data_IF_321247334445
#
_entry.id   IF_321247334445
#
_cell.length_a   1.000
_cell.length_b   1.000
_cell.length_c   1.000
_cell.angle_alpha   90.00
_cell.angle_beta   90.00
_cell.angle_gamma   90.00
#
_symmetry.space_group_name_H-M   'P 1'
#
loop_
_entity.id
_entity.type
_entity.pdbx_description
1 polymer ?
#
# COMPACT_ATOMS: atom_id res chain seq x y z
N UNK A 1 24.60 19.73 -1.01
CA UNK A 1 23.50 19.07 0.34
C UNK A 1 23.84 19.18 1.54
N UNK A 2 22.95 19.72 2.46
CA UNK A 2 23.29 19.17 3.92
C UNK A 2 23.21 17.64 3.62
N UNK A 3 24.38 17.14 4.53
CA UNK A 3 23.95 15.69 5.04
C UNK A 3 23.33 15.63 6.24
N UNK A 4 22.20 15.18 6.76
CA UNK A 4 22.50 13.98 5.79
C UNK A 4 20.95 14.70 4.97
N UNK A 5 20.63 14.24 3.45
CA UNK A 5 19.48 14.23 2.91
C UNK A 5 18.12 14.03 3.50
N UNK A 6 17.07 14.25 2.62
CA UNK A 6 15.85 14.11 3.23
C UNK A 6 14.68 12.85 3.27
N UNK A 7 14.78 11.98 4.38
CA UNK A 7 14.30 11.21 4.77
C UNK A 7 12.86 10.77 3.88
N UNK A 8 12.52 10.29 2.90
CA UNK A 8 11.68 10.02 1.93
C UNK A 8 10.98 8.39 2.51
N UNK A 9 11.51 7.83 3.16
CA UNK A 9 10.43 6.94 3.99
C UNK A 9 9.67 7.02 5.07
N UNK A 10 8.89 6.52 4.70
CA UNK A 10 7.49 7.05 5.82
C UNK A 10 6.77 5.83 6.96
N UNK A 11 6.79 6.62 7.92
CA UNK A 11 6.25 5.71 9.20
C UNK A 11 4.76 5.97 9.26
N UNK A 12 4.00 4.65 9.06
CA UNK A 12 2.76 4.93 8.62
C UNK A 12 1.75 4.31 9.77
N UNK A 13 0.86 4.90 11.05
CA UNK A 13 0.24 4.33 11.74
C UNK A 13 -1.01 4.61 11.68
N UNK A 14 -1.96 3.00 11.72
CA UNK A 14 -3.27 2.86 11.56
C UNK A 14 -3.98 2.75 13.27
N UNK A 15 -4.52 3.21 13.83
CA UNK A 15 -5.41 3.23 14.80
C UNK A 15 -6.61 3.07 15.01
N UNK A 16 -7.41 1.65 15.32
CA UNK A 16 -9.19 1.51 15.11
C UNK A 16 -9.35 1.43 16.68
N UNK A 17 -10.87 2.33 16.67
CA UNK A 17 -11.47 2.11 17.95
C UNK A 17 -12.64 1.35 17.99
N UNK A 18 -12.85 0.62 19.20
CA UNK A 18 -14.37 0.11 19.34
C UNK A 18 -15.42 1.35 19.09
N UNK A 19 -16.60 0.70 18.56
CA UNK A 19 -17.26 1.95 17.93
C UNK A 19 -18.65 2.15 19.20
N UNK A 20 -18.42 3.32 20.02
CA UNK A 20 -18.81 3.52 21.05
C UNK A 20 -19.66 4.47 20.34
N UNK A 21 -21.51 4.12 20.38
CA UNK A 21 -22.38 4.97 19.94
C UNK A 21 -22.71 6.24 20.21
N UNK A 22 -22.28 7.33 19.10
CA UNK A 22 -22.86 8.60 19.28
C UNK A 22 -21.05 9.09 19.95
N UNK A 23 -19.98 8.86 19.41
CA UNK A 23 -18.94 9.11 19.42
C UNK A 23 -18.02 9.10 18.13
N UNK A 24 -17.23 9.93 17.78
CA UNK A 24 -16.43 10.23 16.61
C UNK A 24 -15.40 10.64 16.30
N UNK A 25 -14.07 10.05 16.05
CA UNK A 25 -12.83 11.24 16.17
C UNK A 25 -12.96 12.22 15.49
N UNK A 26 -13.95 12.52 14.33
CA UNK A 26 -13.95 13.73 13.66
C UNK A 26 -14.83 14.67 14.30
N UNK A 27 -14.92 14.29 16.03
CA UNK A 27 -15.60 15.23 16.49
C UNK A 27 -14.52 16.43 17.34
N UNK A 28 -13.13 15.64 17.38
CA UNK A 28 -11.46 16.44 17.85
C UNK A 28 -12.01 17.64 17.00
N UNK A 29 -11.51 18.41 18.01
CA UNK A 29 -11.35 19.84 17.89
C UNK A 29 -9.92 20.32 17.30
N UNK A 30 -9.70 21.43 16.35
CA UNK A 30 -8.13 21.51 15.58
C UNK A 30 -7.36 21.57 16.61
N UNK A 31 -7.09 22.13 18.08
CA UNK A 31 -6.40 22.34 18.53
C UNK A 31 -5.91 20.98 19.76
N UNK A 32 -6.92 20.03 19.34
CA UNK A 32 -6.74 18.32 19.74
C UNK A 32 -6.19 17.95 19.04
N UNK A 33 -6.15 18.10 17.46
CA UNK A 33 -5.51 17.42 16.40
C UNK A 33 -3.96 17.58 16.41
N UNK A 34 -3.95 19.12 16.47
CA UNK A 34 -2.49 19.73 16.35
C UNK A 34 -1.68 19.70 17.39
N UNK A 35 -2.30 19.26 19.03
CA UNK A 35 -1.79 19.04 19.88
C UNK A 35 -0.54 17.66 19.79
N UNK A 36 -1.38 16.64 19.19
CA UNK A 36 -0.30 15.07 18.97
C UNK A 36 0.48 15.49 17.43
N UNK A 37 -0.13 16.06 16.90
CA UNK A 37 1.01 16.26 15.63
C UNK A 37 2.38 17.58 15.86
N UNK A 38 2.46 18.15 16.94
CA UNK A 38 3.02 19.13 17.41
C UNK A 38 4.05 18.29 18.07
N UNK A 39 3.58 16.70 18.50
CA UNK A 39 4.47 16.21 19.75
C UNK A 39 5.34 15.65 18.64
N UNK A 40 4.36 14.75 17.15
CA UNK A 40 5.35 14.22 16.33
C UNK A 40 6.42 15.03 15.01
N UNK A 41 6.25 16.53 15.72
CA UNK A 41 6.66 17.40 15.31
C UNK A 41 6.40 17.88 13.31
N UNK A 42 5.24 18.12 13.19
CA UNK A 42 4.45 18.35 11.72
C UNK A 42 3.32 18.70 12.22
N UNK A 43 3.13 19.87 11.05
CA UNK A 43 1.68 20.27 11.09
C UNK A 43 1.14 20.09 10.09
N UNK A 44 -0.46 20.81 9.88
CA UNK A 44 -1.12 20.65 8.84
C UNK A 44 -0.84 21.79 8.36
N UNK A 45 -0.99 21.71 6.95
CA UNK A 45 -0.54 23.09 5.45
C UNK A 45 -2.06 22.67 4.76
N UNK A 46 -2.67 22.07 4.63
CA UNK A 46 -4.00 21.84 3.61
C UNK A 46 -4.91 20.62 4.22
N UNK A 47 -6.13 21.11 4.09
CA UNK A 47 -7.40 20.56 4.64
C UNK A 47 -8.72 19.98 3.34
N UNK A 48 -9.27 18.78 3.67
CA UNK A 48 -10.29 18.76 2.31
C UNK A 48 -10.98 17.74 3.28
N UNK A 49 -12.58 17.54 3.67
CA UNK A 49 -13.13 16.66 3.99
C UNK A 49 -14.66 16.39 3.23
N UNK A 50 -15.26 15.36 3.37
CA UNK A 50 -16.22 15.08 3.22
C UNK A 50 -17.39 13.90 4.11
N UNK A 51 -18.20 13.49 3.70
CA UNK A 51 -19.54 13.14 4.30
C UNK A 51 -18.81 11.33 5.01
N UNK A 52 -17.45 11.35 5.39
CA UNK A 52 -17.50 9.73 5.72
C UNK A 52 -16.18 10.02 6.45
N UNK A 53 -14.64 11.24 6.04
CA UNK A 53 -13.81 11.05 7.04
C UNK A 53 -13.08 12.76 6.82
N UNK A 54 -12.52 13.32 7.49
CA UNK A 54 -11.56 14.31 7.23
C UNK A 54 -10.24 14.30 7.50
N UNK A 55 -9.51 14.87 6.06
CA UNK A 55 -8.50 14.82 5.57
C UNK A 55 -7.33 16.01 5.62
N UNK A 56 -6.23 15.50 6.01
CA UNK A 56 -5.36 17.02 6.61
C UNK A 56 -3.73 16.35 5.14
N UNK A 57 -3.21 17.27 4.25
CA UNK A 57 -2.24 17.51 4.18
C UNK A 57 -0.75 18.10 5.34
N UNK A 58 0.04 17.61 5.50
CA UNK A 58 0.82 17.68 6.76
C UNK A 58 1.86 18.25 6.33
N UNK A 59 2.86 19.20 7.27
CA UNK A 59 3.97 19.77 6.33
C UNK A 59 4.98 18.80 6.31
N UNK A 60 4.55 17.34 6.72
CA UNK A 60 5.94 16.03 6.97
C UNK A 60 4.92 14.76 6.48
N UNK A 61 3.68 14.60 5.10
CA UNK A 61 3.43 13.63 4.76
C UNK A 61 1.73 13.95 4.94
N UNK A 62 1.40 13.14 5.78
CA UNK A 62 -0.50 13.32 5.62
C UNK A 62 -1.68 12.36 6.72
N UNK A 63 -2.41 12.97 7.28
CA UNK A 63 -3.76 12.67 7.96
C UNK A 63 -5.03 12.30 7.72
N UNK A 64 -5.75 11.20 7.95
CA UNK A 64 -6.90 11.08 7.98
C UNK A 64 -7.85 10.36 8.85
N UNK A 65 -8.57 10.84 9.14
CA UNK A 65 -9.95 10.92 10.93
C UNK A 65 -10.72 10.36 10.16
N UNK A 66 -11.43 9.29 10.50
CA UNK A 66 -12.67 8.75 9.95
C UNK A 66 -13.01 8.69 11.43
N UNK A 67 -14.72 8.25 11.35
CA UNK A 67 -15.53 7.93 12.72
C UNK A 67 -14.24 7.02 13.99
N UNK A 68 -14.01 5.83 13.77
CA UNK A 68 -13.42 5.28 14.36
C UNK A 68 -11.99 4.72 13.95
N UNK A 69 -11.33 5.15 13.26
CA UNK A 69 -9.98 5.02 12.59
C UNK A 69 -9.64 6.46 12.63
N UNK A 70 -7.47 6.52 12.62
CA UNK A 70 -7.06 7.14 12.52
C UNK A 70 -5.80 6.60 11.68
N UNK A 71 -5.19 7.24 10.67
CA UNK A 71 -4.46 6.64 9.65
C UNK A 71 -3.78 8.38 10.05
N UNK A 72 -2.35 7.84 10.06
CA UNK A 72 -1.01 9.07 10.52
C UNK A 72 0.28 8.62 9.55
N UNK A 73 0.77 9.25 8.47
CA UNK A 73 1.85 8.79 7.40
C UNK A 73 2.52 9.68 8.05
N UNK A 74 3.74 10.05 8.19
CA UNK A 74 4.98 10.79 8.20
C UNK A 74 5.95 10.42 7.72
N UNK A 75 6.68 11.23 7.09
CA UNK A 75 8.41 11.01 6.70
C UNK A 75 9.26 12.26 7.19
N UNK A 76 10.46 12.30 6.70
CA UNK A 76 11.41 13.02 7.25
C UNK A 76 12.05 12.32 8.72
N UNK A 77 12.37 13.60 9.98
CA UNK A 77 12.98 12.81 11.31
C UNK A 77 11.88 12.69 12.07
N UNK A 78 10.43 12.87 11.67
CA UNK A 78 9.08 13.26 12.46
C UNK A 78 9.47 12.07 13.53
N UNK A 79 8.38 12.61 15.00
CA UNK A 79 8.58 11.20 15.74
C UNK A 79 7.08 10.93 16.37
N UNK A 80 6.86 10.33 15.03
CA UNK A 80 5.21 9.41 14.86
C UNK A 80 5.05 8.72 16.39
N UNK A 81 5.82 7.68 17.08
CA UNK A 81 5.50 6.84 17.91
C UNK A 81 5.23 7.71 19.34
N UNK A 82 6.17 8.79 18.90
CA UNK A 82 5.83 9.81 20.50
C UNK A 82 4.43 10.59 19.82
N UNK A 83 3.72 10.84 19.52
CA UNK A 83 2.12 11.29 19.22
C UNK A 83 1.40 10.18 20.07
N UNK A 84 1.35 8.79 20.35
CA UNK A 84 0.87 7.81 20.50
C UNK A 84 -0.03 8.26 21.68
N UNK A 85 0.87 8.25 22.78
CA UNK A 85 0.19 8.62 23.96
C UNK A 85 -0.92 9.64 23.98
N UNK A 86 -0.60 11.05 23.17
CA UNK A 86 -1.49 12.26 23.04
C UNK A 86 -2.49 11.73 22.47
N UNK A 87 -2.53 11.34 21.24
CA UNK A 87 -3.25 10.65 20.42
C UNK A 87 -4.40 9.85 21.08
N UNK A 88 -3.78 8.53 21.98
CA UNK A 88 -4.69 8.05 22.89
C UNK A 88 -5.56 8.99 23.69
N UNK A 89 -5.15 9.78 24.11
CA UNK A 89 -5.51 10.92 25.63
C UNK A 89 -6.76 11.57 24.85
N UNK A 90 -6.88 12.24 23.66
CA UNK A 90 -7.55 12.94 23.05
C UNK A 90 -8.53 11.91 22.73
N UNK A 91 -8.49 10.76 22.03
CA UNK A 91 -9.21 10.17 22.14
C UNK A 91 -10.23 9.36 23.20
N UNK A 92 -9.56 8.80 24.31
CA UNK A 92 -9.84 8.50 25.44
C UNK A 92 -10.91 9.77 25.93
N UNK A 93 -10.98 11.32 25.90
CA UNK A 93 -11.43 12.26 26.30
C UNK A 93 -12.74 12.50 25.60
N UNK A 94 -13.00 12.18 24.34
CA UNK A 94 -14.24 12.65 23.86
C UNK A 94 -15.06 10.71 24.10
N UNK A 95 -14.48 9.81 24.76
CA UNK A 95 -15.13 8.80 24.82
C UNK A 95 -14.56 7.37 24.16
N UNK A 96 -13.75 7.44 23.30
CA UNK A 96 -13.02 6.60 22.13
C UNK A 96 -11.69 6.59 22.96
N UNK A 97 -11.97 4.95 23.89
CA UNK A 97 -10.83 4.56 24.78
C UNK A 97 -10.56 3.29 24.46
N UNK A 98 -11.25 2.35 23.87
CA UNK A 98 -11.02 0.94 23.29
C UNK A 98 -10.38 0.82 22.54
N UNK A 99 -9.05 0.50 22.08
CA UNK A 99 -8.31 0.57 20.79
C UNK A 99 -8.67 -1.16 20.76
N UNK A 100 -9.03 -1.70 19.19
CA UNK A 100 -9.26 -2.83 18.94
C UNK A 100 -8.85 -2.95 18.00
N UNK A 101 -7.72 -2.52 17.14
CA UNK A 101 -6.61 -2.58 16.09
C UNK A 101 -5.74 -1.70 15.87
N UNK A 102 -4.17 -2.04 16.16
CA UNK A 102 -3.63 -1.02 15.26
C UNK A 102 -2.17 -1.56 14.50
N UNK A 103 -1.99 -0.84 13.43
CA UNK A 103 -0.80 -0.90 12.47
C UNK A 103 -0.02 -0.30 12.42
N UNK A 104 1.36 -0.91 12.58
CA UNK A 104 2.43 0.14 12.38
C UNK A 104 3.58 -0.15 10.95
N UNK A 105 3.50 0.07 9.94
CA UNK A 105 4.31 -0.03 8.63
C UNK A 105 4.71 0.89 8.56
N UNK A 106 6.54 0.27 8.21
CA UNK A 106 7.36 1.50 7.50
C UNK A 106 8.39 0.31 6.47
N UNK A 107 8.20 0.83 5.60
CA UNK A 107 10.19 0.48 4.46
C UNK A 107 11.46 0.55 5.55
N UNK A 108 12.52 0.19 4.71
CA UNK A 108 13.90 0.77 5.24
C UNK A 108 13.68 1.90 4.76
N UNK A 109 14.58 2.64 5.64
CA UNK A 109 15.28 4.02 6.07
C UNK A 109 15.98 4.42 4.78
N UNK A 110 16.33 5.33 4.12
CA UNK A 110 17.66 6.00 3.27
C UNK A 110 18.80 6.39 4.62
N UNK A 111 18.48 6.78 5.96
CA UNK A 111 19.46 7.45 6.34
C UNK A 111 18.84 6.98 7.86
N UNK A 112 18.96 5.72 8.22
CA UNK A 112 18.31 5.07 9.57
C UNK A 112 19.30 6.14 10.87
N UNK A 113 20.81 6.26 10.86
CA UNK A 113 21.46 6.97 11.68
C UNK A 113 20.90 8.05 12.08
N UNK A 114 20.00 8.70 11.53
CA UNK A 114 19.34 9.86 11.84
C UNK A 114 18.15 10.40 12.36
N UNK A 115 17.06 8.61 12.54
CA UNK A 115 16.06 8.80 12.72
C UNK A 115 16.18 8.87 14.18
N UNK A 116 15.16 9.66 14.52
CA UNK A 116 15.43 10.29 16.45
C UNK A 116 14.47 8.28 16.98
N UNK A 117 14.76 8.52 18.37
CA UNK A 117 14.16 8.00 19.27
C UNK A 117 12.53 8.00 19.22
N UNK A 118 11.45 6.88 18.98
CA UNK A 118 11.40 5.21 19.05
C UNK A 118 11.93 4.94 17.57
N UNK A 119 12.64 5.65 16.51
CA UNK A 119 12.59 4.94 15.16
C UNK A 119 14.23 4.60 14.62
N UNK A 120 15.29 4.27 15.60
CA UNK A 120 16.52 4.07 15.48
C UNK A 120 16.49 2.93 14.70
N UNK A 121 15.50 1.59 15.21
CA UNK A 121 15.10 0.18 15.04
C UNK A 121 14.02 -0.25 15.08
N UNK A 122 13.77 -0.93 14.15
CA UNK A 122 12.81 -1.57 14.54
C UNK A 122 11.99 -2.52 16.06
N UNK A 123 12.83 -2.82 16.78
CA UNK A 123 12.92 -3.37 17.75
C UNK A 123 12.36 -2.10 19.14
N UNK A 124 12.87 -1.10 18.52
CA UNK A 124 12.28 0.41 19.56
C UNK A 124 11.12 0.69 18.95
N UNK A 125 10.67 0.49 17.93
CA UNK A 125 9.50 0.76 17.52
C UNK A 125 8.43 -0.23 18.40
N UNK A 126 8.71 -2.02 18.34
CA UNK A 126 7.82 -2.61 18.50
C UNK A 126 7.59 -2.37 20.03
N UNK A 127 8.84 -2.72 20.90
CA UNK A 127 8.60 -2.23 22.19
C UNK A 127 7.84 -0.66 22.56
N UNK A 128 8.02 0.14 21.58
CA UNK A 128 7.03 1.57 21.72
C UNK A 128 5.75 1.23 21.62
N UNK A 129 5.79 0.29 21.05
CA UNK A 129 4.04 0.05 20.41
C UNK A 129 3.50 -0.96 21.61
N UNK A 130 4.48 -2.14 21.88
CA UNK A 130 3.49 -2.91 22.73
C UNK A 130 3.40 -2.25 24.25
N UNK A 131 4.35 -1.12 24.27
CA UNK A 131 3.81 -0.28 25.65
C UNK A 131 2.10 0.01 25.75
N UNK A 132 2.00 0.29 24.61
CA UNK A 132 0.50 0.76 24.45
C UNK A 132 -0.60 -0.27 24.16
N UNK A 133 -0.08 -1.13 23.07
CA UNK A 133 -1.25 -2.15 22.39
C UNK A 133 -0.66 -3.45 23.02
N UNK A 134 0.44 -3.66 24.15
CA UNK A 134 0.78 -5.51 24.24
C UNK A 134 -0.12 -6.26 25.05
N UNK A 135 -1.68 -5.18 25.92
CA UNK A 135 -2.61 -5.28 26.29
C UNK A 135 -3.63 -6.39 25.39
N UNK A 136 -3.72 -6.16 24.23
CA UNK A 136 -4.23 -6.29 23.10
C UNK A 136 -4.06 -7.71 22.84
N UNK A 137 -4.80 -9.20 22.75
CA UNK A 137 -4.68 -10.74 22.96
C UNK A 137 -3.47 -11.18 21.67
N UNK A 138 -3.52 -10.53 20.99
CA UNK A 138 -2.74 -10.89 20.19
C UNK A 138 -1.88 -9.64 19.08
N UNK A 139 -0.52 -9.62 19.48
CA UNK A 139 0.43 -9.15 18.43
C UNK A 139 1.43 -9.90 17.68
N UNK A 140 1.89 -9.26 16.88
CA UNK A 140 2.50 -9.76 15.68
C UNK A 140 3.31 -8.87 14.89
N UNK A 141 4.52 -8.97 14.98
CA UNK A 141 5.61 -7.97 14.08
C UNK A 141 6.21 -9.24 13.06
N UNK A 142 6.88 -8.50 12.20
CA UNK A 142 7.64 -9.26 10.66
C UNK A 142 8.24 -8.41 9.88
N UNK A 143 9.26 -8.82 9.63
CA UNK A 143 9.95 -7.88 8.52
C UNK A 143 9.88 -8.99 7.18
N UNK A 144 9.84 -8.33 6.41
CA UNK A 144 9.65 -8.91 4.60
C UNK A 144 10.50 -8.39 4.02
N UNK A 145 11.01 -9.24 2.69
CA UNK A 145 11.12 -8.70 1.79
C UNK A 145 13.32 -8.75 1.78
N UNK A 146 13.96 -8.58 0.84
CA UNK A 146 15.55 -8.64 1.11
C UNK A 146 16.43 -7.41 1.60
N UNK A 147 17.51 -7.63 1.23
CA UNK A 147 18.99 -6.92 1.87
C UNK A 147 18.74 -5.53 1.24
N UNK A 148 18.00 -5.22 -0.53
CA UNK A 148 17.89 -4.21 -0.49
C UNK A 148 16.87 -3.41 -0.19
N UNK A 149 15.34 -4.21 -0.14
CA UNK A 149 14.30 -3.32 1.10
C UNK A 149 13.58 -3.78 1.70
N UNK A 150 13.40 -3.79 2.82
CA UNK A 150 12.63 -4.32 3.81
C UNK A 150 11.14 -3.76 4.17
N UNK A 151 10.22 -4.45 4.26
CA UNK A 151 9.25 -3.90 4.89
C UNK A 151 8.74 -4.47 6.27
N UNK A 152 8.69 -3.26 6.91
CA UNK A 152 8.33 -3.89 8.86
C UNK A 152 6.87 -3.51 9.13
N UNK A 153 6.51 -4.37 9.66
CA UNK A 153 4.72 -4.77 10.16
C UNK A 153 4.66 -4.84 11.28
N UNK A 154 4.70 -4.13 12.13
CA UNK A 154 3.45 -4.81 13.61
C UNK A 154 2.03 -4.64 13.48
N UNK A 155 1.65 -5.35 13.86
CA UNK A 155 0.02 -5.13 14.01
C UNK A 155 -0.23 -5.93 15.14
N UNK A 156 -1.19 -5.65 16.21
CA UNK A 156 -1.84 -5.94 17.46
C UNK A 156 -3.36 -5.80 17.41
N UNK A 157 -4.13 -6.81 17.45
CA UNK A 157 -5.37 -6.90 16.90
C UNK A 157 -6.13 -7.39 18.54
N UNK A 158 -7.37 -7.04 19.13
CA UNK A 158 -7.97 -7.79 19.99
C UNK A 158 -8.26 -9.34 18.88
N UNK A 159 -8.83 -10.47 19.80
CA UNK A 159 -9.74 -11.43 19.25
C UNK A 159 -10.89 -11.71 19.19
N UNK A 160 -10.90 -12.44 17.57
CA UNK A 160 -12.39 -12.71 17.34
C UNK A 160 -13.38 -12.94 18.65
N UNK A 161 -12.46 -13.94 19.95
CA UNK A 161 -13.57 -14.45 20.91
C UNK A 161 -13.69 -13.25 21.45
N UNK A 162 -12.90 -12.06 21.59
CA UNK A 162 -13.38 -10.48 22.28
C UNK A 162 -14.39 -10.01 21.51
N UNK A 163 -14.65 -9.89 20.32
CA UNK A 163 -16.05 -9.34 19.77
C UNK A 163 -17.24 -10.47 19.26
N UNK A 164 -16.73 -11.34 20.06
CA UNK A 164 -17.82 -12.50 19.82
C UNK A 164 -19.45 -12.12 21.25
N UNK A 165 -20.09 -11.71 20.51
CA UNK A 165 -21.36 -10.64 21.60
C UNK A 165 -21.73 -9.78 20.77
N UNK A 166 -21.26 -8.86 19.96
CA UNK A 166 -21.08 -7.41 19.34
C UNK A 166 -22.00 -7.95 17.79
N UNK A 167 -22.79 -7.20 18.02
CA UNK A 167 -23.76 -7.78 16.46
C UNK A 167 -22.62 -7.04 15.02
N UNK A 168 -21.45 -7.94 14.65
CA UNK A 168 -20.63 -7.69 13.45
C UNK A 168 -21.02 -8.06 12.23
N UNK A 169 -22.31 -7.54 11.75
CA UNK A 169 -22.64 -8.15 10.39
C UNK A 169 -21.68 -9.22 9.79
N UNK A 170 -22.25 -10.49 8.96
CA UNK A 170 -21.83 -11.60 8.65
C UNK A 170 -21.68 -10.68 6.97
N UNK A 171 -20.79 -9.79 7.06
CA UNK A 171 -20.37 -9.43 5.53
C UNK A 171 -19.13 -9.61 5.23
N UNK A 172 -18.74 -10.42 4.19
CA UNK A 172 -17.66 -10.89 4.12
C UNK A 172 -16.67 -9.79 3.18
N UNK A 173 -16.78 -8.36 3.75
CA UNK A 173 -15.88 -7.29 3.14
C UNK A 173 -14.84 -7.46 3.67
N UNK A 174 -13.59 -7.07 3.26
CA UNK A 174 -12.40 -6.51 2.90
C UNK A 174 -11.69 -5.79 3.14
N UNK A 175 -11.27 -4.82 3.70
CA UNK A 175 -10.74 -3.37 3.63
C UNK A 175 -9.11 -4.09 2.82
N UNK A 176 -8.78 -3.32 1.90
CA UNK A 176 -7.93 -3.18 1.55
C UNK A 176 -6.90 -1.77 1.40
N UNK A 177 -5.69 -2.09 1.81
CA UNK A 177 -4.93 -0.66 1.96
C UNK A 177 -3.38 -1.23 1.13
N UNK A 178 -3.60 -0.52 0.20
CA UNK A 178 -2.25 -0.74 -0.84
C UNK A 178 -1.24 0.48 -0.57
N UNK A 179 -0.17 -0.01 -0.80
CA UNK A 179 1.01 1.07 -0.30
C UNK A 179 2.08 0.73 -0.88
N UNK A 180 2.67 1.78 -2.20
CA UNK A 180 3.51 1.83 -3.06
C UNK A 180 5.01 2.60 -2.68
N UNK A 181 6.15 2.10 -2.48
CA UNK A 181 6.92 2.29 -2.61
C UNK A 181 8.24 2.75 -3.68
N UNK A 182 8.73 3.77 -4.09
CA UNK A 182 8.80 4.04 -5.47
C UNK A 182 10.52 4.96 -5.29
N UNK A 183 11.95 4.52 -5.69
CA UNK A 183 12.66 4.99 -5.45
C UNK A 183 13.19 5.16 -6.96
N UNK A 184 14.58 5.64 -6.76
CA UNK A 184 15.40 5.75 -8.53
C UNK A 184 14.44 6.08 -9.32
N UNK A 185 13.72 7.32 -9.23
CA UNK A 185 12.72 7.99 -10.13
C UNK A 185 13.24 9.06 -11.14
N UNK A 186 12.66 8.73 -12.43
CA UNK A 186 12.78 9.36 -13.52
C UNK A 186 13.33 10.61 -13.32
N UNK A 187 14.00 10.90 -13.93
CA UNK A 187 14.47 12.64 -13.96
C UNK A 187 13.84 13.50 -14.45
N UNK A 188 13.38 13.13 -15.86
CA UNK A 188 12.66 13.98 -16.21
C UNK A 188 11.27 14.35 -15.66
N UNK A 189 10.64 13.35 -15.29
CA UNK A 189 9.24 13.04 -14.50
C UNK A 189 9.32 13.86 -13.12
N UNK A 190 10.60 13.88 -12.22
CA UNK A 190 10.80 14.18 -10.87
C UNK A 190 10.94 15.65 -11.05
N UNK A 191 11.65 16.49 -12.08
CA UNK A 191 11.56 17.81 -12.58
C UNK A 191 10.30 18.73 -12.28
N UNK A 192 9.25 17.57 -12.59
CA UNK A 192 7.50 18.15 -12.32
C UNK A 192 7.59 18.67 -10.79
N UNK A 193 8.20 18.11 -9.88
CA UNK A 193 8.37 18.53 -8.48
C UNK A 193 9.07 19.54 -7.79
N UNK A 194 9.73 20.27 -8.69
CA UNK A 194 10.80 21.45 -8.17
C UNK A 194 9.96 22.54 -9.17
N UNK A 195 9.85 23.27 -8.11
CA UNK A 195 8.93 24.99 -8.58
C UNK A 195 9.77 25.76 -9.70
N UNK A 196 9.32 26.29 -9.69
CA UNK A 196 9.40 27.00 -11.51
C UNK A 196 8.42 27.94 -11.93
N UNK A 197 9.29 28.29 -13.05
CA UNK A 197 7.88 30.15 -13.89
C UNK A 197 6.85 29.34 -14.07
N UNK A 198 6.66 27.69 -14.15
CA UNK A 198 5.29 27.32 -14.87
C UNK A 198 4.74 26.47 -14.29
N UNK A 199 5.46 25.94 -13.37
CA UNK A 199 4.93 25.24 -12.15
C UNK A 199 5.01 25.59 -10.64
N UNK A 200 4.13 26.46 -10.08
CA UNK A 200 4.43 26.74 -9.01
C UNK A 200 3.40 26.12 -7.91
N UNK A 201 2.07 25.75 -7.77
CA UNK A 201 1.26 24.81 -6.79
C UNK A 201 1.27 24.08 -7.17
N UNK A 202 0.92 23.27 -6.34
CA UNK A 202 0.23 21.82 -5.75
C UNK A 202 -0.43 21.48 -7.28
N UNK A 203 -1.91 22.19 -7.46
CA UNK A 203 -2.87 21.67 -8.58
C UNK A 203 -1.83 21.47 -10.07
N UNK A 204 -0.34 22.52 -10.96
CA UNK A 204 0.04 22.15 -11.84
C UNK A 204 0.79 20.95 -11.21
N UNK A 205 1.69 20.51 -10.68
CA UNK A 205 2.09 19.50 -10.19
C UNK A 205 1.50 18.20 -10.40
N UNK A 206 0.38 18.48 -9.90
CA UNK A 206 -0.59 17.82 -10.35
C UNK A 206 -1.11 17.22 -11.34
N UNK A 207 -1.36 18.33 -12.30
CA UNK A 207 -1.88 17.78 -13.88
C UNK A 207 -0.69 17.44 -14.56
N UNK A 208 0.61 18.28 -14.56
CA UNK A 208 2.31 18.29 -15.24
C UNK A 208 1.90 16.29 -14.95
N UNK A 209 2.62 16.07 -13.63
CA UNK A 209 2.61 14.62 -13.66
C UNK A 209 1.87 13.90 -14.01
N UNK A 210 0.38 14.42 -14.14
CA UNK A 210 -0.66 12.88 -14.89
C UNK A 210 -1.39 12.69 -13.18
N UNK A 211 -1.05 12.75 -11.70
CA UNK A 211 -1.24 12.20 -10.83
C UNK A 211 -2.70 12.62 -11.02
N UNK A 212 -3.34 12.92 -11.35
CA UNK A 212 -4.76 13.57 -11.36
C UNK A 212 -5.75 12.86 -12.53
N UNK A 213 -4.90 11.90 -13.37
CA UNK A 213 -5.97 10.25 -13.94
C UNK A 213 -5.59 9.00 -13.02
N UNK A 214 -4.87 8.89 -12.11
CA UNK A 214 -4.37 8.02 -10.97
C UNK A 214 -5.84 7.22 -10.45
N UNK A 215 -7.20 7.62 -10.33
CA UNK A 215 -8.24 7.97 -9.43
C UNK A 215 -8.82 8.97 -10.00
N UNK A 216 -9.14 9.40 -11.05
CA UNK A 216 -10.23 10.14 -11.74
C UNK A 216 -11.35 10.98 -11.34
N UNK A 217 -11.90 9.92 -10.21
CA UNK A 217 -12.89 10.73 -9.47
C UNK A 217 -12.67 10.98 -7.87
N UNK A 218 -11.44 11.02 -7.67
CA UNK A 218 -11.20 11.54 -6.27
C UNK A 218 -11.09 13.15 -6.52
N UNK A 219 -11.47 13.67 -5.34
CA UNK A 219 -11.09 15.35 -5.01
C UNK A 219 -9.43 15.03 -4.70
N UNK A 220 -8.77 16.10 -5.30
CA UNK A 220 -7.80 16.05 -4.62
C UNK A 220 -7.34 17.42 -3.98
N UNK A 221 -7.00 17.07 -2.52
CA UNK A 221 -5.55 18.12 -2.10
C UNK A 221 -4.50 18.19 -2.13
N UNK A 222 -4.19 18.78 -3.03
CA UNK A 222 -2.54 19.04 -3.36
C UNK A 222 -1.64 20.22 -2.49
N UNK A 223 -0.11 20.26 -2.29
CA UNK A 223 0.69 21.18 -1.89
C UNK A 223 1.86 20.77 -2.35
N UNK A 224 2.77 21.71 -2.65
CA UNK A 224 3.80 22.23 -3.28
C UNK A 224 4.38 22.94 -2.18
N UNK A 225 6.08 22.27 -1.91
CA UNK A 225 6.73 22.18 -1.00
C UNK A 225 7.77 23.54 -1.66
N UNK A 226 8.27 23.90 -0.92
CA UNK A 226 9.64 24.85 -1.44
C UNK A 226 10.87 24.26 -1.07
N UNK A 227 12.11 24.37 -1.86
CA UNK A 227 11.59 24.59 -3.14
C UNK A 227 11.12 23.95 -4.32
N UNK A 228 10.88 22.47 -3.77
CA UNK A 228 10.57 21.39 -3.98
C UNK A 228 9.67 20.44 -3.12
N UNK A 229 9.57 19.66 -3.55
CA UNK A 229 8.46 18.10 -3.40
C UNK A 229 7.06 18.46 -3.48
N UNK A 230 6.37 17.51 -3.12
CA UNK A 230 4.58 17.40 -3.04
C UNK A 230 4.25 16.34 -2.21
N UNK A 231 3.34 16.79 -1.79
CA UNK A 231 1.62 15.93 -1.28
C UNK A 231 0.88 16.15 -1.71
N UNK A 232 -0.17 15.47 -1.89
CA UNK A 232 -1.54 15.18 -1.96
C UNK A 232 -2.40 14.41 -1.27
N UNK A 233 -4.00 14.66 -0.75
CA UNK A 233 -4.62 13.84 -0.46
C UNK A 233 -5.82 13.31 -1.26
N UNK A 234 -6.33 12.38 -1.45
CA UNK A 234 -7.32 12.04 -2.52
C UNK A 234 -8.64 11.28 -1.84
N UNK A 235 -9.80 12.31 -1.84
CA UNK A 235 -11.24 11.57 -1.20
C UNK A 235 -11.79 10.92 -2.28
N UNK A 236 -12.44 10.09 -2.29
CA UNK A 236 -13.52 9.35 -2.85
C UNK A 236 -14.35 8.71 -2.38
N UNK A 237 -15.62 9.30 -2.03
CA UNK A 237 -16.76 8.30 -0.69
C UNK A 237 -15.85 7.81 0.37
N UNK A 238 -15.43 6.79 1.14
CA UNK A 238 -15.18 7.06 2.01
C UNK A 238 -13.87 6.04 1.85
N UNK A 239 -13.48 6.02 0.93
CA UNK A 239 -11.50 5.82 0.23
C UNK A 239 -11.00 6.59 0.23
N UNK A 240 -9.74 6.68 0.66
CA UNK A 240 -8.67 7.72 0.72
C UNK A 240 -7.38 7.03 -0.18
N UNK A 241 -6.91 8.36 -0.63
CA UNK A 241 -5.51 7.84 -1.25
C UNK A 241 -4.36 9.17 -1.35
N UNK A 242 -3.11 8.67 -0.39
CA UNK A 242 -2.18 9.71 -0.66
C UNK A 242 -1.52 9.60 -1.37
N UNK A 243 -0.33 10.43 -1.83
CA UNK A 243 0.85 10.65 -2.66
C UNK A 243 2.29 11.74 -1.84
N UNK A 244 3.51 10.95 -1.57
CA UNK A 244 4.38 12.56 -1.04
C UNK A 244 5.33 11.51 -1.59
N UNK A 245 6.21 12.80 -2.11
CA UNK A 245 7.27 13.25 -3.22
C UNK A 245 8.38 13.80 -2.63
N UNK A 246 9.63 13.05 -2.83
CA UNK A 246 10.95 13.48 -2.70
C UNK A 246 11.93 14.04 -3.83
N UNK A 247 11.80 14.92 -4.62
CA UNK A 247 12.09 14.55 -6.37
C UNK A 247 13.47 14.76 -6.53
N UNK A 248 14.54 14.92 -5.11
CA UNK A 248 15.75 15.33 -5.54
C UNK A 248 16.66 13.62 -5.56
N UNK A 249 17.55 14.28 -6.61
CA UNK A 249 18.49 13.60 -7.38
C UNK A 249 19.53 12.50 -6.36
N UNK A 250 19.43 10.86 -5.69
CA UNK A 250 20.51 10.62 -5.33
C UNK A 250 19.98 9.74 -4.01
N UNK A 251 18.49 10.47 -3.59
CA UNK A 251 17.84 10.22 -2.44
C UNK A 251 15.97 10.37 -2.83
N UNK A 252 15.73 10.17 -4.47
CA UNK A 252 14.44 10.28 -4.90
C UNK A 252 13.19 9.37 -4.27
N UNK A 253 12.33 9.81 -3.63
CA UNK A 253 11.17 8.49 -3.41
C UNK A 253 10.03 9.30 -3.99
N UNK A 254 8.81 8.35 -3.80
CA UNK A 254 7.74 8.89 -4.22
C UNK A 254 6.85 7.72 -3.55
N UNK A 255 5.74 7.67 -3.07
CA UNK A 255 4.58 6.72 -2.19
C UNK A 255 3.61 7.04 -3.05
N UNK A 256 2.71 6.11 -3.04
CA UNK A 256 1.54 6.22 -3.44
C UNK A 256 0.62 4.91 -2.22
N UNK A 257 -0.03 5.70 -1.76
CA UNK A 257 -1.32 4.98 -0.65
C UNK A 257 -2.32 5.22 -1.24
N UNK A 258 -3.33 3.97 -1.18
CA UNK A 258 -4.57 4.16 -0.96
C UNK A 258 -5.30 2.92 -0.21
N UNK A 259 -6.87 3.36 0.67
CA UNK A 259 -6.94 2.69 1.14
C UNK A 259 -9.00 2.48 1.08
N UNK A 260 -9.72 1.72 0.95
CA UNK A 260 -11.05 1.53 0.79
C UNK A 260 -11.44 1.63 -0.34
N UNK A 261 -10.80 1.65 -1.61
CA UNK A 261 -11.29 1.46 -2.79
C UNK A 261 -11.69 -0.02 -3.36
N UNK A 262 -12.76 -0.30 -4.12
CA UNK A 262 -13.43 -1.55 -4.19
C UNK A 262 -12.53 -2.07 -5.85
N UNK A 263 -11.82 -3.50 -5.30
CA UNK A 263 -10.93 -4.01 -5.73
C UNK A 263 -11.14 -4.49 -7.84
N UNK A 264 -12.58 -5.05 -7.46
CA UNK A 264 -13.59 -5.27 -8.60
C UNK A 264 -13.54 -3.67 -10.04
N UNK A 265 -13.69 -2.80 -9.18
CA UNK A 265 -13.97 -2.01 -9.82
C UNK A 265 -12.46 -1.09 -10.44
N UNK A 266 -11.60 -0.95 -9.19
CA UNK A 266 -10.41 -0.20 -9.81
C UNK A 266 -9.40 -0.98 -10.20
N UNK A 267 -9.12 -2.33 -10.03
CA UNK A 267 -7.89 -3.22 -10.48
C UNK A 267 -6.74 -3.27 -9.90
N UNK A 268 -6.65 -4.19 -9.17
CA UNK A 268 -5.18 -3.50 -8.73
C UNK A 268 -4.02 -3.33 -9.86
N UNK A 269 -3.79 -4.68 -10.76
CA UNK A 269 -2.40 -4.38 -11.70
C UNK A 269 -2.72 -3.03 -12.44
N UNK A 270 -4.35 -2.46 -13.03
CA UNK A 270 -4.14 -1.15 -14.10
C UNK A 270 -4.04 -0.30 -12.66
N UNK A 271 -3.97 -0.47 -11.56
CA UNK A 271 -4.22 0.90 -10.74
C UNK A 271 -2.59 1.23 -10.91
N UNK A 272 -1.76 -0.13 -10.01
CA UNK A 272 -0.24 0.02 -10.04
C UNK A 272 0.23 0.58 -11.57
N UNK A 273 -0.31 0.44 -12.69
CA UNK A 273 0.16 0.63 -14.12
C UNK A 273 0.25 2.44 -14.21
N UNK A 274 -1.08 2.50 -13.60
CA UNK A 274 -1.48 4.23 -13.30
C UNK A 274 -0.44 5.19 -12.74
N UNK A 275 0.02 4.38 -11.43
CA UNK A 275 0.80 5.43 -10.54
C UNK A 275 2.22 5.06 -11.13
N UNK A 276 2.77 4.10 -11.72
CA UNK A 276 4.24 3.57 -12.28
C UNK A 276 4.46 4.60 -13.52
N UNK A 277 3.22 4.86 -14.28
CA UNK A 277 3.22 6.09 -15.39
C UNK A 277 3.55 7.65 -14.95
N UNK A 278 3.44 7.73 -13.65
CA UNK A 278 3.38 8.76 -13.38
C UNK A 278 5.00 9.29 -12.38
N UNK A 279 5.59 8.03 -12.60
CA UNK A 279 6.99 8.06 -11.74
C UNK A 279 8.20 7.62 -12.46
N UNK A 280 8.18 6.63 -12.94
CA UNK A 280 8.96 5.48 -13.92
C UNK A 280 10.03 5.25 -12.95
N UNK A 281 9.90 4.75 -11.74
CA UNK A 281 11.05 4.07 -10.82
C UNK A 281 12.29 3.12 -11.63
N UNK A 282 12.99 3.31 -10.80
CA UNK A 282 13.70 2.15 -11.53
C UNK A 282 13.81 0.91 -10.31
N UNK A 283 13.05 1.30 -9.19
CA UNK A 283 12.44 0.42 -8.16
C UNK A 283 10.80 0.65 -7.54
N UNK A 284 10.79 -0.61 -7.28
CA UNK A 284 9.52 -0.05 -6.41
C UNK A 284 8.96 -1.16 -5.90
N UNK A 285 8.20 -0.99 -4.44
CA UNK A 285 7.39 -2.23 -3.39
C UNK A 285 6.39 -2.07 -3.53
N UNK A 286 5.45 -3.56 -3.70
CA UNK A 286 3.82 -2.89 -3.33
C UNK A 286 3.61 -3.87 -2.35
N UNK A 287 3.04 -3.26 -1.36
CA UNK A 287 2.65 -4.11 -0.31
C UNK A 287 0.96 -3.67 0.02
N UNK A 288 0.07 -4.95 -0.57
CA UNK A 288 -1.25 -5.14 0.04
C UNK A 288 -2.01 -5.82 1.45
N UNK A 289 -2.30 -4.97 2.29
CA UNK A 289 -2.57 -5.29 3.69
C UNK A 289 -4.58 -5.68 3.60
N UNK A 290 -4.79 -6.72 3.70
CA UNK A 290 -5.96 -7.17 3.46
C UNK A 290 -6.57 -7.59 4.55
N UNK A 291 -7.66 -7.01 5.55
CA UNK A 291 -8.24 -6.94 6.84
C UNK A 291 -9.42 -6.40 6.83
N UNK A 292 -10.65 -7.28 7.90
CA UNK A 292 -12.14 -7.35 8.02
C UNK A 292 -12.07 -6.33 8.70
N UNK A 293 -13.08 -6.08 8.08
CA UNK A 293 -13.80 -4.40 9.28
C UNK A 293 -13.53 -4.70 10.92
N UNK A 294 -13.37 -3.64 11.51
CA UNK A 294 -13.35 -3.59 12.66
C UNK A 294 -14.88 -2.85 12.90
N UNK A 295 -15.54 -2.47 12.54
CA UNK A 295 -16.77 -2.03 12.62
C UNK A 295 -17.59 -1.85 11.64
N UNK A 296 -18.89 -1.39 11.03
CA UNK A 296 -19.72 -1.11 10.16
C UNK A 296 -19.68 0.84 9.97
N UNK A 297 -18.50 1.11 10.51
CA UNK A 297 -18.36 2.71 10.09
C UNK A 297 -18.33 2.68 8.68
N UNK A 298 -18.65 3.65 8.06
CA UNK A 298 -19.08 4.50 6.34
C UNK A 298 -18.04 4.63 5.78
N UNK A 299 -16.96 3.44 6.09
CA UNK A 299 -16.62 3.22 4.81
C UNK A 299 -18.13 2.80 4.32
N UNK A 300 -18.60 3.54 3.13
CA UNK A 300 -19.42 2.57 2.06
C UNK A 300 -18.96 1.62 1.63
N UNK A 301 -18.53 0.20 2.28
CA UNK A 301 -17.89 -0.68 1.82
C UNK A 301 -18.70 -1.24 0.47
N UNK A 302 -17.81 -1.37 -0.32
CA UNK A 302 -18.34 -2.01 -1.74
C UNK A 302 -19.50 -2.94 -1.38
N UNK A 303 -20.07 -3.40 -2.26
CA UNK A 303 -21.60 -4.63 -2.13
C UNK A 303 -20.30 -5.46 -2.36
N UNK A 304 -20.41 -6.91 -1.57
CA UNK A 304 -19.89 -7.98 -1.77
C UNK A 304 -19.26 -8.27 -2.81
N UNK A 305 -17.36 -8.33 -2.41
CA UNK A 305 -16.89 -8.64 -4.07
C UNK A 305 -16.98 -10.42 -4.18
N UNK A 306 -17.67 -10.16 -5.31
CA UNK A 306 -17.89 -11.83 -6.12
C UNK A 306 -16.23 -11.39 -7.06
N UNK A 307 -15.22 -11.96 -6.61
CA UNK A 307 -14.24 -12.66 -7.26
C UNK A 307 -12.69 -11.94 -7.38
N UNK A 308 -12.41 -11.12 -7.34
CA UNK A 308 -11.34 -9.67 -7.13
C UNK A 308 -11.05 -9.56 -5.92
N UNK A 309 -9.90 -10.19 -5.70
CA UNK A 309 -8.92 -9.77 -4.31
C UNK A 309 -7.76 -9.64 -4.71
N UNK A 310 -7.30 -8.60 -3.72
CA UNK A 310 -6.06 -7.48 -4.00
C UNK A 310 -4.95 -8.34 -3.14
N UNK A 311 -5.23 -9.10 -2.51
CA UNK A 311 -4.28 -10.11 -2.01
C UNK A 311 -4.12 -11.61 -2.76
N UNK A 312 -3.87 -11.68 -3.93
CA UNK A 312 -3.67 -12.74 -4.38
C UNK A 312 -3.09 -11.90 -5.31
N UNK A 313 -2.19 -12.97 -6.26
CA UNK A 313 -0.81 -12.68 -7.30
C UNK A 313 -1.19 -11.64 -8.29
N UNK A 314 -0.47 -10.27 -7.77
CA UNK A 314 -0.08 -9.00 -9.01
C UNK A 314 1.20 -10.01 -9.87
N UNK A 315 0.46 -9.12 -10.93
CA UNK A 315 0.97 -9.38 -12.15
C UNK A 315 2.35 -8.61 -11.86
N UNK A 316 3.53 -8.72 -12.94
CA UNK A 316 4.67 -7.90 -12.95
C UNK A 316 3.99 -7.31 -13.88
N UNK A 317 4.51 -5.68 -13.55
CA UNK A 317 4.30 -4.84 -15.06
C UNK A 317 4.85 -4.91 -16.38
N UNK A 318 5.14 -4.89 -17.58
CA UNK A 318 5.35 -5.06 -18.70
C UNK A 318 7.27 -4.46 -18.65
N UNK A 319 7.47 -3.53 -18.02
CA UNK A 319 9.01 -3.17 -17.83
C UNK A 319 9.19 -3.31 -16.73
N UNK A 320 9.15 -4.27 -16.05
CA UNK A 320 9.14 -4.53 -14.54
C UNK A 320 9.50 -6.02 -14.18
N UNK A 321 10.87 -6.82 -13.63
CA UNK A 321 10.82 -7.87 -12.99
C UNK A 321 10.50 -8.12 -11.55
N UNK A 322 9.75 -9.05 -11.20
CA UNK A 322 9.55 -9.05 -9.85
C UNK A 322 11.36 -9.78 -9.54
N UNK A 323 11.45 -9.17 -8.52
CA UNK A 323 12.47 -9.16 -7.42
C UNK A 323 12.25 -10.24 -5.87
N UNK A 324 10.93 -10.18 -5.30
CA UNK A 324 10.68 -10.60 -4.56
C UNK A 324 9.25 -10.90 -4.14
N UNK A 325 8.77 -11.78 -3.23
CA UNK A 325 7.60 -12.10 -2.99
C UNK A 325 6.86 -12.65 -1.64
N UNK A 326 6.59 -12.04 -0.73
CA UNK A 326 6.27 -12.96 0.62
C UNK A 326 4.74 -12.45 1.01
N UNK A 327 4.31 -13.30 2.09
CA UNK A 327 3.26 -13.14 2.16
C UNK A 327 2.93 -13.61 3.56
N UNK A 328 2.15 -13.02 4.45
CA UNK A 328 2.41 -13.23 5.87
C UNK A 328 0.78 -12.80 6.55
N UNK A 329 0.15 -14.28 7.25
CA UNK A 329 -1.11 -14.46 8.14
C UNK A 329 -0.72 -13.45 9.33
N UNK A 330 -1.42 -12.55 9.16
CA UNK A 330 -1.22 -11.65 10.74
C UNK A 330 -2.44 -11.74 11.74
N UNK A 331 -2.78 -11.48 13.08
CA UNK A 331 -3.14 -10.85 13.71
C UNK A 331 -4.87 -10.14 13.52
N UNK A 332 -6.06 -10.92 14.52
CA UNK A 332 -7.28 -10.47 13.39
C UNK A 332 -7.80 -10.91 12.51
N UNK A 333 -7.25 -12.05 12.06
CA UNK A 333 -7.91 -12.50 10.53
C UNK A 333 -6.94 -11.54 9.62
N UNK A 334 -6.23 -11.03 9.40
CA UNK A 334 -6.01 -10.11 8.26
C UNK A 334 -4.85 -10.48 7.82
N UNK A 335 -4.27 -10.37 6.67
CA UNK A 335 -2.72 -10.69 6.13
C UNK A 335 -2.46 -10.05 5.36
N UNK A 336 -0.96 -9.81 4.97
CA UNK A 336 0.05 -8.87 3.79
C UNK A 336 0.58 -9.74 3.07
N UNK A 337 0.68 -9.60 1.78
CA UNK A 337 1.19 -9.48 0.76
C UNK A 337 2.42 -8.39 0.07
N UNK A 338 3.72 -8.65 0.06
CA UNK A 338 4.58 -7.91 -0.01
C UNK A 338 5.22 -8.45 -1.29
N UNK A 339 5.54 -7.41 -2.57
CA UNK A 339 5.91 -7.71 -3.80
C UNK A 339 7.51 -6.44 -3.97
N UNK A 340 8.43 -6.75 -4.82
CA UNK A 340 9.33 -5.95 -4.63
C UNK A 340 9.85 -6.13 -6.19
N UNK A 341 9.98 -5.18 -7.52
CA UNK A 341 9.92 -5.06 -8.74
C UNK A 341 11.05 -3.82 -8.87
N UNK A 342 12.02 -4.63 -9.90
CA UNK A 342 12.89 -4.19 -10.26
C UNK A 342 12.91 -3.61 -11.58
N UNK A 343 13.49 -2.45 -12.43
CA UNK A 343 13.28 -2.24 -14.13
C UNK A 343 13.61 -3.19 -14.82
N UNK A 344 12.97 -4.08 -15.52
CA UNK A 344 14.11 -4.88 -16.63
C UNK A 344 15.04 -4.25 -17.26
N UNK A 345 16.51 -5.11 -17.08
CA UNK A 345 17.80 -4.55 -18.17
C UNK A 345 16.96 -4.85 -19.23
N UNK A 346 17.22 -3.81 -20.33
CA UNK A 346 16.63 -4.22 -21.72
C UNK A 346 17.43 -5.86 -22.24
N UNK A 347 17.09 -6.45 -21.65
CA UNK A 347 17.87 -8.13 -22.62
C UNK A 347 16.34 -8.08 -23.98
N UNK A 348 16.84 -8.58 -25.05
CA UNK A 348 16.17 -8.67 -26.15
C UNK A 348 15.30 -9.91 -25.57
N UNK A 349 14.14 -9.45 -26.32
CA UNK A 349 13.02 -10.50 -26.11
C UNK A 349 12.85 -11.91 -26.03
N UNK A 350 12.36 -12.77 -24.67
CA UNK A 350 12.24 -13.69 -23.98
C UNK A 350 10.49 -13.78 -23.22
N UNK A 351 9.59 -14.80 -23.48
CA UNK A 351 8.86 -14.71 -23.12
C UNK A 351 8.55 -14.90 -21.64
N UNK A 352 6.55 -14.17 -21.88
CA UNK A 352 6.23 -13.68 -20.48
C UNK A 352 5.67 -15.00 -19.35
N UNK A 353 6.58 -14.87 -18.24
CA UNK A 353 6.33 -15.60 -17.20
C UNK A 353 5.31 -15.17 -16.73
N UNK A 354 4.13 -16.10 -15.98
CA UNK A 354 3.01 -15.75 -15.46
C UNK A 354 3.39 -17.21 -13.64
N UNK A 355 3.63 -16.30 -13.19
CA UNK A 355 3.94 -17.30 -11.52
C UNK A 355 2.69 -17.01 -10.96
N UNK A 356 2.25 -18.31 -10.45
CA UNK A 356 1.46 -19.19 -9.77
C UNK A 356 2.06 -19.41 -8.40
N UNK A 357 1.58 -18.82 -7.10
CA UNK A 357 1.48 -18.87 -5.56
C UNK A 357 1.65 -20.59 -5.78
N UNK A 358 2.66 -21.32 -4.98
CA UNK A 358 2.83 -22.84 -4.57
C UNK A 358 1.53 -23.16 -3.59
N UNK A 359 1.00 -23.40 -3.48
CA UNK A 359 0.23 -24.59 -2.72
C UNK A 359 0.62 -25.61 -2.02
N UNK A 360 1.31 -25.73 -0.51
CA UNK A 360 1.87 -26.50 -0.20
C UNK A 360 0.65 -27.79 0.17
N UNK A 361 1.08 -28.88 -0.78
CA UNK A 361 0.69 -30.03 -0.54
C UNK A 361 0.95 -30.86 0.26
N UNK A 362 0.43 -31.81 1.62
CA UNK A 362 0.74 -32.66 2.26
C UNK A 362 1.32 -33.75 1.85
N UNK A 363 2.49 -34.29 1.79
CA UNK A 363 3.17 -35.50 1.95
C UNK A 363 2.67 -36.37 2.11
N UNK A 364 1.38 -37.32 2.01
CA UNK A 364 1.21 -38.67 2.80
C UNK A 364 2.42 -39.91 1.61
N UNK A 365 3.33 -40.06 3.12
CA UNK A 365 4.01 -40.97 2.85
C UNK A 365 3.52 -42.61 2.52
N UNK A 366 3.28 -43.41 1.42
CA UNK A 366 3.37 -44.50 1.26
C UNK A 366 4.59 -45.41 0.78
N UNK A 367 4.22 -46.12 2.20
CA UNK A 367 5.24 -47.32 2.19
C UNK A 367 5.56 -48.68 1.25
N UNK A 368 6.81 -48.84 1.03
CA UNK A 368 6.56 -50.31 -0.39
C UNK A 368 6.50 -51.36 0.38
N UNK A 369 5.49 -52.42 -0.05
CA UNK A 369 6.25 -53.50 -0.73
C UNK A 369 4.83 -54.64 -1.94
N UNK A 370 5.61 -54.82 -2.57
CA UNK A 370 5.64 -56.45 -3.58
C UNK A 370 4.53 -56.87 -3.42
N UNK A 371 4.83 -57.78 -4.64
CA UNK A 371 4.22 -59.13 -4.94
C UNK A 371 2.67 -59.27 -5.54
N UNK A 372 2.95 -59.76 -7.02
CA UNK A 372 2.65 -60.55 -7.99
C UNK A 372 1.31 -61.15 -8.54
N UNK A 373 1.14 -61.03 -9.25
CA UNK A 373 0.68 -61.94 -11.24
C UNK A 373 -0.94 -62.10 -10.69
N UNK A 374 -1.21 -62.33 -11.88
CA UNK A 374 -2.33 -62.72 -12.89
C UNK A 374 -3.54 -61.92 -13.72
N UNK A 375 -3.29 -62.10 -14.74
CA UNK A 375 -4.84 -62.27 -15.69
C UNK A 375 -5.53 -61.39 -15.93
N UNK A 376 -5.41 -61.38 -17.15
CA UNK A 376 -6.52 -61.50 -18.03
C UNK A 376 -7.63 -60.05 -18.85
N UNK A 377 -7.19 -59.84 -19.88
CA UNK A 377 -7.87 -59.79 -21.42
C UNK A 377 -8.83 -58.48 -21.70
N UNK A 378 -8.39 -57.76 -22.99
CA UNK A 378 -9.27 -57.17 -23.83
C UNK A 378 -9.44 -55.56 -23.38
N UNK A 379 -9.30 -55.09 -24.52
CA UNK A 379 -9.21 -54.49 -26.32
C UNK A 379 -9.61 -53.29 -26.20
N UNK A 380 -9.01 -52.20 -26.71
CA UNK A 380 -9.55 -51.44 -28.27
C UNK A 380 -8.79 -49.97 -28.59
N UNK A 381 -7.40 -50.73 -29.76
CA UNK A 381 -7.35 -49.79 -30.73
C UNK A 381 -7.50 -47.88 -30.46
N UNK A 382 -6.04 -47.92 -30.45
CA UNK A 382 -5.28 -46.74 -30.69
C UNK A 382 -6.07 -46.29 -32.23
N UNK A 383 -5.92 -44.77 -32.75
CA UNK A 383 -5.00 -44.15 -33.88
C UNK A 383 -4.98 -42.59 -33.61
N UNK A 384 -4.41 -41.76 -33.28
CA UNK A 384 -3.13 -41.21 -34.24
C UNK A 384 -3.52 -40.12 -35.07
N UNK A 385 -3.14 -38.76 -34.64
CA UNK A 385 -2.16 -38.14 -35.24
C UNK A 385 -2.88 -37.05 -36.77
N UNK A 386 -2.84 -36.08 -36.42
CA UNK A 386 -1.80 -35.07 -37.09
C UNK A 386 -1.92 -33.13 -36.97
N UNK A 387 -0.86 -32.90 -36.79
CA UNK A 387 -0.49 -31.11 -36.96
C UNK A 387 -0.73 -30.81 -38.61
N UNK A 388 -0.73 -29.48 -38.83
CA UNK A 388 -0.62 -28.83 -40.42
C UNK A 388 0.44 -28.15 -40.41
N UNK A 389 0.50 -28.52 -41.81
CA UNK A 389 1.90 -27.26 -42.18
C UNK A 389 1.79 -25.86 -42.72
N UNK A 390 2.88 -25.23 -42.66
CA UNK A 390 2.94 -23.72 -43.55
C UNK A 390 2.31 -24.04 -44.92
N UNK A 391 2.38 -22.06 -45.11
CA UNK A 391 2.44 -21.72 -46.65
C UNK A 391 2.69 -20.37 -46.60
N UNK A 392 3.90 -19.89 -47.99
CA UNK A 392 4.26 -18.42 -48.02
C UNK A 392 3.44 -18.07 -48.71
N UNK A 393 3.60 -16.40 -48.77
CA UNK A 393 3.19 -15.53 -49.54
C UNK A 393 3.88 -14.68 -49.55
N UNK A 394 4.48 -13.83 -51.02
CA UNK A 394 5.38 -13.21 -51.22
C UNK A 394 5.07 -11.82 -50.97
N UNK A 395 6.86 -11.35 -51.71
CA UNK A 395 6.62 -9.27 -51.26
C UNK A 395 6.38 -8.76 -52.13
N UNK A 396 6.00 -7.06 -52.48
CA UNK A 396 5.68 -6.09 -53.44
C UNK A 396 6.36 -5.00 -52.87
N UNK A 397 7.18 -4.04 -52.96
CA UNK A 397 7.68 -3.33 -53.05
C UNK A 397 7.15 -2.17 -53.58
N UNK A 398 7.76 -0.70 -53.28
CA UNK A 398 7.18 0.53 -52.82
C UNK A 398 6.82 1.18 -53.92
N UNK A 399 6.05 2.35 -54.24
CA UNK A 399 5.59 3.65 -55.00
C UNK A 399 6.08 4.79 -54.80
N UNK A 400 7.04 5.56 -55.10
CA UNK A 400 6.99 6.80 -54.49
C UNK A 400 6.29 8.20 -54.90
N UNK A 401 6.05 9.34 -54.13
CA UNK A 401 5.19 10.37 -54.33
C UNK A 401 5.12 11.35 -55.63
N UNK A 402 4.00 12.26 -55.54
CA UNK A 402 4.34 13.14 -55.76
C UNK A 402 2.75 14.32 -55.32
N UNK A 403 3.05 15.45 -54.77
CA UNK A 403 2.40 16.72 -54.78
C UNK A 403 1.09 16.88 -55.19
N UNK A 404 -0.03 17.85 -54.49
CA UNK A 404 -1.13 18.78 -54.73
C UNK A 404 -0.65 19.85 -53.95
#
# INVERSE_FOLDING_TARGET
MPTPGFEGFEKRLEVEFFPAAARSLRSLSRDQIDSFLNVAECTIVSQLSNGHFDSYVLSESSLFIYPHRIVIKTCGTTRLLKALPKLLAVAASIGLARVVRCKYTRGSFLFPEVQPFPHHSFDEEVRTLDEHFGSLHSSKHVVMGDDRQKWHVYVASESKSDRAGEAVSKSSNTIYTLEVCMTELDKSVARSFFKSASIVTGEDMTRASGINSILPRSQICDFAFDPCGYSMNGLENGAHSTIHITPEDGFSYASFECMGYDPAKTGLNALIDRVLRCFKPGFFSVCVHAAPPVSTDSVTLPLKSTGSTWDKAISAPVAYACSGSHKEELPGGSAVVYHTFQLAKRFECGPTQVIALADDEEEVAADSLNTQDEAGANAYKTDKLRRPTETKVAMLQPVKARRG
#
